data_IF_995261392358
#
_entry.id   IF_995261392358
#
_cell.length_a   1.000
_cell.length_b   1.000
_cell.length_c   1.000
_cell.angle_alpha   90.00
_cell.angle_beta   90.00
_cell.angle_gamma   90.00
#
_symmetry.space_group_name_H-M   'P 1'
#
loop_
_entity.id
_entity.type
_entity.pdbx_description
1 polymer ?
#
# COMPACT_ATOMS: atom_id res chain seq x y z
N UNK A 1 -28.87 -1.66 48.41
CA UNK A 1 -28.87 -1.62 46.70
C UNK A 1 -27.90 -0.97 46.08
N UNK A 2 -27.61 -1.83 45.40
CA UNK A 2 -25.88 -1.09 44.40
C UNK A 2 -26.91 -0.93 42.97
N UNK A 3 -26.89 -0.33 42.61
CA UNK A 3 -27.38 0.15 40.98
C UNK A 3 -26.28 0.98 40.38
N UNK A 4 -26.26 1.16 38.61
CA UNK A 4 -25.87 0.07 38.10
C UNK A 4 -24.90 0.39 37.40
N UNK A 5 -24.22 -1.10 36.83
CA UNK A 5 -22.49 -1.00 36.18
C UNK A 5 -23.20 -1.21 34.75
N UNK A 6 -24.11 -0.06 34.00
CA UNK A 6 -24.40 0.01 32.71
C UNK A 6 -23.35 0.36 31.60
N UNK A 7 -22.29 0.94 32.31
CA UNK A 7 -21.36 1.74 31.58
C UNK A 7 -20.93 0.47 30.69
N UNK A 8 -20.32 -0.29 31.25
CA UNK A 8 -19.79 -1.40 30.79
C UNK A 8 -20.68 -2.21 29.87
N UNK A 9 -21.46 -2.88 30.17
CA UNK A 9 -22.51 -3.35 29.11
C UNK A 9 -22.81 -2.62 27.94
N UNK A 10 -22.98 -1.65 28.46
CA UNK A 10 -23.70 -0.78 26.88
C UNK A 10 -22.16 -0.82 25.89
N UNK A 11 -21.23 -0.33 26.58
CA UNK A 11 -20.08 -0.81 26.06
C UNK A 11 -19.23 -1.65 24.92
N UNK A 12 -19.34 -2.68 25.67
CA UNK A 12 -19.41 -4.14 24.80
C UNK A 12 -20.45 -4.46 24.01
N UNK A 13 -22.07 -4.17 23.97
CA UNK A 13 -22.50 -4.02 23.53
C UNK A 13 -22.42 -3.48 22.04
N UNK A 14 -22.22 -2.10 22.52
CA UNK A 14 -22.02 -1.56 21.06
C UNK A 14 -20.79 -2.15 20.08
N UNK A 15 -19.72 -2.61 20.89
CA UNK A 15 -18.47 -2.93 20.20
C UNK A 15 -18.91 -4.44 19.37
N UNK A 16 -20.43 -4.89 19.73
CA UNK A 16 -20.56 -6.32 19.28
C UNK A 16 -21.45 -5.86 18.53
N UNK A 17 -22.19 -4.68 18.14
CA UNK A 17 -23.54 -4.13 17.01
C UNK A 17 -22.37 -3.48 16.18
N UNK A 18 -21.21 -3.33 16.43
CA UNK A 18 -20.51 -2.55 15.11
C UNK A 18 -19.05 -3.45 14.69
N UNK A 19 -19.29 -4.77 15.39
CA UNK A 19 -18.64 -5.65 14.93
C UNK A 19 -19.58 -6.74 13.49
N UNK A 20 -20.65 -6.95 14.16
CA UNK A 20 -21.84 -7.76 13.43
C UNK A 20 -21.68 -6.59 11.87
N UNK A 21 -21.66 -5.59 12.13
CA UNK A 21 -21.79 -4.70 10.99
C UNK A 21 -21.08 -4.66 9.81
N UNK A 22 -19.84 -4.85 9.83
CA UNK A 22 -18.82 -5.13 9.23
C UNK A 22 -18.61 -6.38 8.06
N UNK A 23 -18.54 -5.88 6.59
CA UNK A 23 -18.40 -7.06 5.95
C UNK A 23 -17.41 -7.91 5.72
N UNK A 24 -16.67 -7.80 7.06
CA UNK A 24 -15.38 -8.95 7.41
C UNK A 24 -15.93 -10.54 8.24
N UNK A 25 -16.97 -9.62 9.73
CA UNK A 25 -17.46 -10.72 10.35
C UNK A 25 -18.72 -10.91 9.85
N UNK A 26 -19.42 -10.09 8.80
CA UNK A 26 -20.56 -11.20 8.24
C UNK A 26 -20.16 -12.44 7.38
N UNK A 27 -20.93 -13.36 7.91
CA UNK A 27 -20.84 -14.60 7.82
C UNK A 27 -21.17 -14.67 5.92
N UNK A 28 -21.60 -15.45 4.58
CA UNK A 28 -22.33 -15.23 4.01
C UNK A 28 -23.54 -15.36 3.83
N UNK A 29 -23.73 -16.13 2.88
CA UNK A 29 -25.46 -16.92 2.94
C UNK A 29 -25.15 -17.74 4.32
N UNK A 30 -26.24 -18.03 5.15
CA UNK A 30 -25.90 -18.67 6.52
C UNK A 30 -26.30 -20.38 6.58
N UNK A 31 -26.18 -20.98 5.05
CA UNK A 31 -26.92 -22.10 4.65
C UNK A 31 -25.53 -22.72 4.19
N UNK A 32 -24.85 -22.04 3.87
CA UNK A 32 -23.42 -23.33 3.41
C UNK A 32 -23.04 -24.47 4.93
N UNK A 33 -24.00 -25.51 4.65
CA UNK A 33 -23.32 -26.56 5.33
C UNK A 33 -21.61 -27.42 5.25
N UNK A 34 -20.85 -26.62 5.65
CA UNK A 34 -19.45 -26.70 5.07
C UNK A 34 -19.57 -28.05 5.69
N UNK A 35 -19.57 -28.29 6.47
CA UNK A 35 -18.93 -29.45 7.13
C UNK A 35 -20.06 -31.15 6.66
N UNK A 36 -20.89 -30.69 6.11
CA UNK A 36 -21.71 -31.86 4.88
C UNK A 36 -21.31 -32.10 4.16
N UNK A 37 -20.27 -30.69 3.17
CA UNK A 37 -19.20 -31.26 2.01
C UNK A 37 -18.49 -31.98 2.19
N UNK A 38 -18.03 -32.31 1.00
CA UNK A 38 -16.81 -33.43 0.99
C UNK A 38 -15.93 -32.54 0.63
N UNK A 39 -14.29 -33.00 1.11
CA UNK A 39 -13.24 -32.05 0.82
C UNK A 39 -13.15 -31.75 -0.38
N UNK A 40 -13.31 -32.59 -1.83
CA UNK A 40 -13.11 -31.76 -3.03
C UNK A 40 -14.39 -30.57 -3.26
N UNK A 41 -15.18 -30.36 -2.73
CA UNK A 41 -16.22 -29.62 -3.12
C UNK A 41 -15.85 -28.73 -2.28
N UNK A 42 -14.71 -28.59 -0.91
CA UNK A 42 -15.22 -27.44 0.21
C UNK A 42 -13.81 -26.62 -0.71
N UNK A 43 -12.96 -27.13 -1.39
CA UNK A 43 -11.59 -27.04 -1.75
C UNK A 43 -11.88 -26.00 -3.18
N UNK A 44 -13.53 -26.61 -3.85
CA UNK A 44 -13.33 -25.72 -5.26
C UNK A 44 -14.51 -24.73 -4.89
N UNK A 45 -15.18 -25.06 -3.53
CA UNK A 45 -15.84 -23.72 -2.90
C UNK A 45 -14.91 -22.73 -2.87
N UNK A 46 -13.77 -22.33 -1.64
CA UNK A 46 -13.15 -21.91 -1.59
C UNK A 46 -12.53 -20.96 -2.37
N UNK A 47 -12.12 -22.26 -3.97
CA UNK A 47 -11.05 -21.27 -4.92
C UNK A 47 -12.64 -20.16 -5.49
N UNK A 48 -13.42 -20.55 -5.84
CA UNK A 48 -14.40 -20.02 -5.65
C UNK A 48 -14.93 -18.26 -5.40
N UNK A 49 -14.63 -18.58 -4.05
CA UNK A 49 -14.41 -17.29 -3.45
C UNK A 49 -13.21 -16.48 -3.70
N UNK A 50 -11.96 -17.20 -3.61
CA UNK A 50 -11.02 -16.53 -4.10
C UNK A 50 -10.86 -15.66 -5.07
N UNK A 51 -11.64 -16.33 -6.33
CA UNK A 51 -11.50 -15.57 -7.61
C UNK A 51 -12.09 -13.83 -7.73
N UNK A 52 -12.62 -13.39 -6.51
CA UNK A 52 -13.42 -12.37 -6.08
C UNK A 52 -11.42 -11.34 -5.81
N UNK A 53 -10.47 -11.76 -5.10
CA UNK A 53 -9.79 -11.05 -4.62
C UNK A 53 -8.99 -10.20 -6.03
N UNK A 54 -8.85 -10.58 -7.29
CA UNK A 54 -7.86 -9.68 -7.99
C UNK A 54 -8.84 -8.66 -8.42
N UNK A 55 -10.40 -9.05 -8.87
CA UNK A 55 -11.35 -8.03 -9.18
C UNK A 55 -11.31 -7.00 -7.66
N UNK A 56 -11.47 -6.74 -6.63
CA UNK A 56 -11.03 -6.19 -6.08
C UNK A 56 -10.09 -4.85 -5.36
N UNK A 57 -8.72 -5.65 -6.03
CA UNK A 57 -7.23 -4.87 -6.04
C UNK A 57 -7.49 -4.08 -7.21
N UNK A 58 -8.27 -4.79 -8.23
CA UNK A 58 -8.25 -3.80 -9.48
C UNK A 58 -9.07 -2.81 -9.49
N UNK A 59 -10.27 -3.10 -8.71
CA UNK A 59 -10.90 -2.06 -8.17
C UNK A 59 -10.31 -1.02 -7.40
N UNK A 60 -8.96 -0.77 -6.77
CA UNK A 60 -8.02 -0.30 -6.15
C UNK A 60 -7.43 0.52 -6.72
N UNK A 61 -7.15 0.23 -8.13
CA UNK A 61 -5.98 0.27 -8.99
C UNK A 61 -5.41 2.16 -9.31
N UNK A 62 -6.50 3.06 -8.82
CA UNK A 62 -6.07 4.19 -8.88
C UNK A 62 -5.89 4.82 -7.85
N UNK A 63 -6.51 4.71 -6.58
CA UNK A 63 -5.51 4.78 -5.09
C UNK A 63 -4.74 4.02 -4.76
N UNK A 64 -4.26 3.02 -5.33
CA UNK A 64 -3.15 1.89 -5.42
C UNK A 64 -1.84 2.96 -6.01
N UNK A 65 -2.26 3.31 -7.25
CA UNK A 65 -1.48 4.26 -8.11
C UNK A 65 -0.88 5.53 -7.70
N UNK A 66 -1.67 6.50 -7.09
CA UNK A 66 -1.59 7.42 -6.16
C UNK A 66 -0.33 7.19 -5.01
N UNK A 67 -1.15 6.65 -4.12
CA UNK A 67 -0.23 5.88 -3.31
C UNK A 67 1.28 5.56 -3.52
N UNK A 68 1.38 4.64 -4.73
CA UNK A 68 2.99 4.21 -4.96
C UNK A 68 3.28 5.61 -5.47
N UNK A 69 3.10 6.19 -5.93
CA UNK A 69 3.92 7.48 -6.76
C UNK A 69 4.21 8.33 -5.28
N UNK A 70 3.44 8.61 -4.31
CA UNK A 70 3.30 9.37 -3.19
C UNK A 70 4.93 8.33 -2.61
N UNK A 71 5.02 7.06 -2.45
CA UNK A 71 5.84 6.44 -1.67
C UNK A 71 7.36 6.54 -2.58
N UNK A 72 7.19 6.53 -3.96
CA UNK A 72 8.10 7.08 -4.82
C UNK A 72 9.02 7.96 -4.55
N UNK A 73 8.18 8.83 -4.37
CA UNK A 73 8.97 10.54 -4.20
C UNK A 73 9.84 10.48 -2.57
N UNK A 74 8.98 9.86 -1.92
CA UNK A 74 9.74 9.31 -0.39
C UNK A 74 10.66 8.67 -0.20
N UNK A 75 11.20 7.66 -1.14
CA UNK A 75 11.92 6.91 -1.05
C UNK A 75 13.08 7.43 -2.40
N UNK A 76 12.94 8.41 -3.42
CA UNK A 76 13.82 8.68 -3.52
C UNK A 76 14.35 10.03 -3.43
N UNK A 77 14.08 10.70 -2.09
CA UNK A 77 14.75 11.29 -1.25
C UNK A 77 15.24 10.81 -0.14
N UNK A 78 15.48 9.40 -0.20
CA UNK A 78 16.87 8.86 0.41
C UNK A 78 15.39 8.33 1.76
N UNK A 79 14.05 8.42 1.88
CA UNK A 79 13.22 7.93 3.05
C UNK A 79 13.33 6.29 2.93
N UNK A 80 12.61 5.71 4.01
CA UNK A 80 11.51 4.50 3.86
C UNK A 80 10.29 3.84 3.44
N UNK A 81 10.26 2.55 3.09
CA UNK A 81 8.72 2.38 3.52
C UNK A 81 8.27 1.64 4.87
N UNK A 82 7.56 1.97 5.36
CA UNK A 82 7.50 1.43 6.39
C UNK A 82 5.97 0.17 6.79
N UNK A 83 6.26 -0.53 6.75
CA UNK A 83 4.28 -1.01 6.80
C UNK A 83 4.44 -1.28 8.06
N UNK A 84 3.07 -1.23 8.68
CA UNK A 84 3.02 -1.28 9.75
C UNK A 84 1.06 -2.64 10.16
N UNK A 85 1.15 -2.93 10.74
CA UNK A 85 0.23 -4.32 11.01
C UNK A 85 0.04 -5.51 12.23
N UNK A 86 -1.16 -5.89 12.53
CA UNK A 86 -0.68 -6.91 13.40
C UNK A 86 -1.29 -8.13 12.88
N UNK A 87 -1.81 -9.16 13.50
CA UNK A 87 -1.65 -10.78 13.04
C UNK A 87 -1.22 -11.22 11.99
N UNK A 88 -1.94 -11.74 11.09
CA UNK A 88 -2.03 -12.10 9.66
C UNK A 88 -1.55 -10.63 8.88
N UNK A 89 -1.99 -9.54 8.88
CA UNK A 89 -1.93 -8.34 7.89
C UNK A 89 -0.27 -8.20 8.48
N UNK A 90 0.26 -7.90 9.42
CA UNK A 90 1.41 -8.00 9.71
C UNK A 90 2.57 -8.76 9.87
N UNK A 91 2.50 -10.16 9.44
CA UNK A 91 2.88 -11.00 8.72
C UNK A 91 3.53 -10.88 6.85
N UNK A 92 1.84 -10.38 6.73
CA UNK A 92 2.04 -10.19 5.25
C UNK A 92 2.42 -8.77 5.00
N UNK A 93 3.01 -7.75 5.79
CA UNK A 93 3.97 -6.77 5.37
C UNK A 93 5.32 -7.05 5.95
N UNK A 94 5.50 -8.22 6.73
CA UNK A 94 6.80 -8.51 6.85
C UNK A 94 7.58 -9.49 6.04
N UNK A 95 6.81 -10.58 5.30
CA UNK A 95 6.75 -11.26 4.22
C UNK A 95 7.58 -9.72 2.64
N UNK A 96 6.90 -9.31 2.61
CA UNK A 96 7.02 -7.94 1.55
C UNK A 96 8.65 -7.45 1.50
N UNK A 97 8.19 -6.85 3.08
CA UNK A 97 9.89 -6.43 3.33
C UNK A 97 10.94 -7.05 3.46
N UNK A 98 11.01 -8.39 3.92
CA UNK A 98 11.85 -9.24 3.99
C UNK A 98 12.36 -9.58 2.17
N UNK A 99 11.13 -9.70 1.33
CA UNK A 99 11.76 -10.18 -0.78
C UNK A 99 12.30 -8.96 -1.06
N UNK A 100 12.07 -7.65 -0.41
CA UNK A 100 12.64 -6.66 -0.97
C UNK A 100 14.74 -5.82 -1.43
N UNK A 101 14.57 -6.69 -0.42
CA UNK A 101 16.35 -6.94 -0.22
C UNK A 101 16.89 -7.83 -1.02
N UNK A 102 16.67 -9.09 -1.03
CA UNK A 102 16.58 -9.79 -2.27
C UNK A 102 16.23 -10.25 -3.49
N UNK A 103 15.17 -9.35 -3.57
CA UNK A 103 14.17 -9.00 -5.09
C UNK A 103 14.98 -7.82 -6.08
N UNK A 104 15.18 -6.98 -5.21
CA UNK A 104 15.62 -5.30 -5.63
C UNK A 104 16.71 -4.65 -5.40
N UNK A 105 17.75 -5.73 -4.67
CA UNK A 105 18.90 -5.02 -3.95
C UNK A 105 18.90 -3.93 -2.92
N UNK A 106 17.12 -3.87 -2.30
CA UNK A 106 17.45 -2.11 -1.49
C UNK A 106 18.39 -2.16 -0.51
N UNK A 107 18.69 -1.45 0.36
CA UNK A 107 19.47 -1.30 1.16
C UNK A 107 18.90 -1.97 2.59
N UNK A 108 19.67 -1.94 3.23
CA UNK A 108 19.04 -2.92 4.75
C UNK A 108 18.19 -1.68 5.45
N UNK A 109 17.47 -1.84 5.64
CA UNK A 109 16.35 -0.78 6.34
C UNK A 109 15.58 -0.14 5.49
N UNK A 110 15.73 0.20 4.42
CA UNK A 110 14.77 1.01 3.02
C UNK A 110 13.40 0.28 3.39
N UNK A 111 13.12 -0.98 3.39
CA UNK A 111 11.42 -1.22 3.36
C UNK A 111 11.92 -2.22 4.80
N UNK A 112 10.49 -1.83 5.49
CA UNK A 112 10.88 -2.64 7.04
C UNK A 112 9.48 -2.96 7.39
N UNK A 113 9.40 -3.84 8.82
CA UNK A 113 7.78 -3.66 9.00
C UNK A 113 7.84 -3.70 10.45
N UNK A 114 6.77 -3.13 10.80
CA UNK A 114 6.27 -2.99 12.69
C UNK A 114 5.22 -4.08 12.81
N UNK A 115 5.37 -5.03 13.63
CA UNK A 115 4.55 -5.58 13.42
C UNK A 115 3.68 -5.64 15.40
N UNK A 116 2.53 -5.88 15.67
CA UNK A 116 2.35 -6.12 17.24
C UNK A 116 2.58 -6.96 17.88
N UNK A 117 3.19 -6.86 18.91
CA UNK A 117 4.35 -7.67 20.11
C UNK A 117 4.96 -8.07 19.30
N UNK A 118 5.83 -7.77 18.03
CA UNK A 118 7.45 -8.00 17.70
C UNK A 118 7.24 -9.06 17.14
N UNK A 119 8.71 -9.63 16.30
CA UNK A 119 9.01 -10.06 15.20
C UNK A 119 8.88 -11.83 16.35
N UNK A 120 9.09 -12.16 17.60
CA UNK A 120 9.20 -13.11 18.38
C UNK A 120 8.06 -13.45 19.18
N UNK A 121 6.58 -12.49 19.44
CA UNK A 121 5.66 -12.63 19.59
C UNK A 121 4.96 -13.88 19.49
N UNK A 122 4.31 -14.79 20.42
CA UNK A 122 3.34 -16.23 19.65
C UNK A 122 2.12 -15.24 19.27
N UNK A 123 1.43 -16.19 18.59
CA UNK A 123 -0.03 -15.74 17.76
C UNK A 123 -0.76 -14.95 19.04
N UNK A 124 -1.20 -15.70 20.02
CA UNK A 124 -1.83 -15.17 20.96
C UNK A 124 -1.38 -13.61 21.95
N UNK A 125 0.09 -13.66 22.18
CA UNK A 125 0.78 -12.22 22.63
C UNK A 125 0.65 -11.25 21.44
N UNK A 126 0.37 -11.55 19.97
CA UNK A 126 0.12 -10.31 19.01
C UNK A 126 -1.43 -10.24 19.06
N UNK A 127 -2.24 -11.07 19.30
CA UNK A 127 -3.69 -10.85 19.38
C UNK A 127 -3.92 -9.82 20.51
N UNK A 128 -3.46 -9.93 21.55
CA UNK A 128 -3.43 -9.10 22.85
C UNK A 128 -2.82 -7.69 21.99
N UNK A 129 -1.89 -7.47 21.62
CA UNK A 129 -1.59 -6.53 21.40
C UNK A 129 -2.14 -5.59 20.18
N UNK A 130 -2.74 -6.46 19.60
CA UNK A 130 -3.59 -5.36 18.59
C UNK A 130 -4.07 -4.14 18.96
N UNK A 131 -4.83 -4.33 19.93
CA UNK A 131 -5.61 -3.39 20.79
C UNK A 131 -4.73 -2.47 21.52
N UNK A 132 -3.66 -2.45 21.11
CA UNK A 132 -2.53 -1.45 22.27
C UNK A 132 -1.99 -0.19 21.05
N UNK A 133 -2.47 0.52 20.84
CA UNK A 133 -2.73 1.68 20.58
C UNK A 133 -1.46 2.70 20.53
N UNK A 134 -0.70 2.62 21.56
CA UNK A 134 0.43 3.34 22.74
C UNK A 134 1.46 2.68 21.94
N UNK A 135 1.21 1.28 21.64
CA UNK A 135 2.74 0.98 21.88
C UNK A 135 2.98 0.77 19.91
N UNK A 136 1.68 1.00 19.09
CA UNK A 136 1.99 1.39 17.72
C UNK A 136 2.79 3.00 17.31
N UNK A 137 1.79 3.96 18.36
CA UNK A 137 3.03 5.54 18.33
C UNK A 137 4.12 4.94 18.46
N UNK A 138 4.64 4.19 19.91
CA UNK A 138 6.12 3.99 20.20
C UNK A 138 6.57 3.03 19.16
N UNK A 139 6.47 2.33 18.71
CA UNK A 139 7.58 1.65 17.36
C UNK A 139 7.51 2.47 16.62
N UNK A 140 6.40 3.65 15.97
CA UNK A 140 7.03 4.67 15.22
C UNK A 140 8.03 5.40 15.53
N UNK A 141 7.96 5.82 16.83
CA UNK A 141 9.01 6.82 17.11
C UNK A 141 9.88 6.01 17.85
N UNK A 142 10.29 4.60 18.27
CA UNK A 142 11.37 4.37 18.02
C UNK A 142 12.45 3.88 16.64
N UNK A 143 11.42 3.68 15.66
CA UNK A 143 12.02 3.47 14.14
C UNK A 143 12.59 5.06 13.82
N UNK A 144 12.51 6.30 14.28
CA UNK A 144 12.64 7.35 13.97
C UNK A 144 12.09 7.76 12.73
N UNK A 145 10.81 7.56 12.43
CA UNK A 145 9.74 7.96 11.44
C UNK A 145 9.78 9.26 11.08
N UNK A 146 9.85 9.95 9.94
CA UNK A 146 10.24 11.36 9.81
C UNK A 146 9.66 11.96 8.57
N UNK A 147 9.55 12.71 7.89
CA UNK A 147 9.19 13.53 7.01
C UNK A 147 9.68 12.82 5.54
N UNK A 148 10.25 12.18 6.00
CA UNK A 148 11.22 11.40 4.31
C UNK A 148 10.18 10.65 4.01
N UNK A 149 9.87 9.40 5.62
CA UNK A 149 9.06 8.36 5.76
C UNK A 149 7.78 8.18 4.67
N UNK A 150 7.58 6.80 4.05
CA UNK A 150 5.97 6.54 4.23
C UNK A 150 5.41 5.72 4.68
N UNK A 151 4.51 5.77 5.34
CA UNK A 151 3.94 4.42 6.28
C UNK A 151 3.18 4.33 5.84
N UNK A 152 2.75 2.65 5.83
CA UNK A 152 1.42 2.03 5.01
C UNK A 152 1.04 1.10 6.30
N UNK A 153 -0.43 1.87 6.75
CA UNK A 153 -0.73 0.92 8.04
C UNK A 153 -1.94 -0.13 7.26
N UNK A 154 -1.62 -1.57 7.70
CA UNK A 154 -2.31 -2.59 6.76
C UNK A 154 -3.22 -3.70 8.09
N UNK A 155 -4.44 -3.24 8.16
CA UNK A 155 -5.92 -3.66 8.94
C UNK A 155 -6.93 -4.18 7.45
N UNK A 156 -7.49 -5.34 8.03
CA UNK A 156 -8.65 -5.81 6.99
C UNK A 156 -9.91 -5.17 7.60
N UNK A 157 -10.01 -4.95 8.72
CA UNK A 157 -11.01 -4.21 9.42
C UNK A 157 -11.02 -2.64 9.42
N UNK A 158 -9.62 -2.07 9.05
CA UNK A 158 -9.33 -1.00 9.03
C UNK A 158 -9.46 0.13 10.51
N UNK A 159 -9.72 -0.69 11.43
CA UNK A 159 -9.96 -0.34 12.54
C UNK A 159 -9.15 -0.44 13.52
N UNK A 160 -7.79 -1.57 13.13
CA UNK A 160 -6.97 -2.10 14.85
C UNK A 160 -6.60 -0.89 15.25
N UNK A 161 -6.47 -0.83 16.81
CA UNK A 161 -5.60 0.25 17.60
C UNK A 161 -4.30 0.47 17.22
N UNK A 162 -3.24 -0.53 17.76
CA UNK A 162 -2.14 -0.65 17.13
C UNK A 162 -1.76 0.06 16.10
N UNK A 163 -2.27 -0.17 14.65
CA UNK A 163 -2.31 0.30 13.43
C UNK A 163 -2.63 1.86 13.70
N UNK A 164 -3.55 1.85 13.81
CA UNK A 164 -4.46 3.74 13.85
C UNK A 164 -3.12 4.26 14.90
N UNK A 165 -2.91 3.98 16.08
CA UNK A 165 -2.09 4.69 16.64
C UNK A 165 -0.53 4.87 16.37
N UNK A 166 0.22 4.22 15.45
CA UNK A 166 1.33 4.07 14.54
C UNK A 166 1.03 5.15 13.05
N UNK A 167 -0.42 4.74 12.15
CA UNK A 167 -0.59 6.07 11.41
C UNK A 167 -0.62 7.29 11.60
N UNK A 168 -1.28 7.56 13.23
CA UNK A 168 -1.58 8.90 13.38
C UNK A 168 -0.15 9.82 14.02
N UNK A 169 1.03 8.71 14.63
CA UNK A 169 2.08 9.08 15.29
C UNK A 169 3.12 9.44 13.78
N UNK A 170 3.01 8.47 12.86
CA UNK A 170 3.37 8.76 11.91
C UNK A 170 3.21 10.17 10.62
N UNK A 171 2.11 10.15 11.26
CA UNK A 171 1.31 11.83 10.33
C UNK A 171 1.78 13.55 11.29
N UNK A 172 2.12 13.14 12.29
CA UNK A 172 2.11 14.16 13.08
C UNK A 172 3.40 14.28 13.22
N UNK A 173 4.61 12.79 12.54
CA UNK A 173 6.00 13.47 12.61
C UNK A 173 6.30 13.76 10.79
N UNK A 174 5.55 13.69 10.18
CA UNK A 174 5.08 14.36 9.16
C UNK A 174 5.46 13.72 8.23
N UNK A 175 5.51 12.54 8.12
CA UNK A 175 5.48 11.46 6.99
C UNK A 175 4.02 11.19 6.28
N UNK A 176 4.50 10.60 4.81
CA UNK A 176 3.48 10.09 3.97
C UNK A 176 2.77 8.65 4.63
N UNK A 177 1.52 8.78 4.12
CA UNK A 177 1.05 8.23 5.21
C UNK A 177 -0.27 7.07 4.07
N UNK A 178 -0.22 6.12 4.20
CA UNK A 178 -1.15 5.53 3.93
C UNK A 178 -2.08 4.18 4.48
N UNK A 179 -3.93 3.86 4.16
CA UNK A 179 -3.99 2.61 4.92
C UNK A 179 -4.12 2.03 3.96
N UNK A 180 -4.32 0.33 3.83
CA UNK A 180 -4.68 -0.89 3.57
C UNK A 180 -5.79 -1.91 4.21
N UNK A 181 -7.20 -1.62 3.31
CA UNK A 181 -8.11 -2.06 4.33
C UNK A 181 -9.38 -2.83 3.20
N UNK A 182 -9.82 -3.62 3.61
CA UNK A 182 -11.01 -4.43 2.96
C UNK A 182 -12.38 -4.37 3.17
N UNK A 183 -12.78 -2.89 3.69
CA UNK A 183 -13.62 -2.28 4.18
C UNK A 183 -14.06 -1.15 3.47
N UNK A 184 -15.24 -0.53 3.05
CA UNK A 184 -15.07 1.24 2.88
C UNK A 184 -15.22 1.68 3.75
N UNK A 185 -14.64 3.17 3.61
CA UNK A 185 -14.59 4.40 4.81
C UNK A 185 -14.37 4.05 6.23
N UNK A 186 -13.35 3.33 5.88
CA UNK A 186 -12.48 2.84 7.41
C UNK A 186 -11.72 3.83 8.30
N UNK A 187 -12.29 4.25 9.34
CA UNK A 187 -11.36 4.28 10.30
C UNK A 187 -9.82 4.96 10.33
N UNK A 188 -9.42 4.03 9.64
CA UNK A 188 -7.66 3.59 9.31
C UNK A 188 -7.82 4.92 7.82
N UNK A 189 -8.44 4.76 6.96
CA UNK A 189 -8.73 5.40 6.26
C UNK A 189 -8.93 7.62 5.70
N UNK A 190 -9.85 7.21 6.71
CA UNK A 190 -9.99 8.48 7.20
C UNK A 190 -9.17 9.17 8.11
N UNK A 191 -7.58 8.11 8.68
CA UNK A 191 -7.06 8.48 9.25
C UNK A 191 -5.29 9.25 8.20
N UNK A 192 -4.98 8.44 7.35
CA UNK A 192 -3.87 8.17 6.74
C UNK A 192 -4.40 9.31 5.27
N UNK A 193 -3.47 10.02 4.60
CA UNK A 193 -3.35 10.41 3.50
C UNK A 193 -3.97 10.31 2.70
N UNK A 194 -3.87 8.42 2.01
CA UNK A 194 -4.23 7.60 1.08
C UNK A 194 -5.24 6.27 1.82
N UNK A 195 -6.50 6.26 1.35
CA UNK A 195 -6.89 5.03 1.03
C UNK A 195 -6.92 4.39 0.47
N UNK A 196 -6.47 2.85 0.68
CA UNK A 196 -6.68 1.48 -0.61
C UNK A 196 -7.44 0.68 0.41
N UNK A 197 -8.64 0.69 -0.57
CA UNK A 197 -9.63 0.02 0.13
C UNK A 197 -10.25 -1.16 -1.20
N UNK A 198 -9.40 -2.32 -0.47
CA UNK A 198 -9.76 -3.42 -1.69
C UNK A 198 -11.10 -4.43 -0.58
N UNK A 199 -12.12 -4.35 -1.46
CA UNK A 199 -13.58 -4.56 -0.56
C UNK A 199 -13.74 -5.94 -1.75
N UNK A 200 -13.34 -7.28 -0.54
CA UNK A 200 -13.30 -8.68 -1.46
C UNK A 200 -14.92 -9.42 -1.12
N UNK A 201 -15.66 -8.71 -0.36
CA UNK A 201 -16.79 -8.90 0.58
C UNK A 201 -16.90 -10.38 1.55
N UNK A 202 -17.72 -11.14 1.65
CA UNK A 202 -18.16 -11.95 2.93
C UNK A 202 -16.70 -12.99 2.85
N UNK A 203 -15.86 -13.64 4.07
CA UNK A 203 -15.51 -14.65 3.92
C UNK A 203 -15.82 -16.02 3.82
N UNK A 204 -14.51 -16.66 3.41
CA UNK A 204 -15.36 -18.18 3.49
C UNK A 204 -15.25 -19.27 4.40
N UNK A 205 -14.89 -18.19 5.68
CA UNK A 205 -15.25 -18.91 7.02
C UNK A 205 -15.50 -17.18 7.52
N UNK A 206 -16.64 -17.24 8.07
CA UNK A 206 -17.03 -15.76 8.72
C UNK A 206 -15.89 -14.97 9.66
N UNK A 207 -15.24 -14.03 9.39
CA UNK A 207 -14.21 -13.02 10.71
C UNK A 207 -12.97 -13.63 10.27
N UNK A 208 -12.52 -14.98 9.16
CA UNK A 208 -11.53 -15.48 9.37
C UNK A 208 -10.92 -14.65 7.97
N UNK A 209 -10.53 -13.57 8.37
CA UNK A 209 -10.11 -12.39 7.39
C UNK A 209 -8.54 -12.58 6.77
N UNK A 210 -7.69 -13.80 7.51
CA UNK A 210 -6.21 -14.21 7.14
C UNK A 210 -6.58 -14.89 5.29
N UNK A 211 -8.20 -14.97 5.40
CA UNK A 211 -7.71 -15.75 3.65
C UNK A 211 -8.36 -14.87 2.42
N UNK A 212 -9.28 -14.24 2.16
CA UNK A 212 -9.23 -13.15 0.94
C UNK A 212 -8.90 -12.04 1.17
N UNK A 213 -8.85 -11.11 2.55
CA UNK A 213 -8.64 -10.11 2.84
C UNK A 213 -7.04 -10.07 3.44
N UNK A 214 -6.43 -11.25 3.52
CA UNK A 214 -4.97 -11.35 3.56
C UNK A 214 -4.49 -11.20 2.67
N UNK A 215 -5.01 -12.37 1.59
CA UNK A 215 -4.75 -12.00 0.17
C UNK A 215 -4.19 -11.39 -0.42
N UNK A 216 -5.70 -10.21 -0.57
CA UNK A 216 -5.93 -8.96 -1.40
C UNK A 216 -4.52 -8.34 -0.82
N UNK A 217 -4.30 -8.05 0.69
CA UNK A 217 -3.47 -7.31 1.48
C UNK A 217 -2.44 -7.53 0.28
N UNK A 218 -1.86 -8.97 0.52
CA UNK A 218 -0.70 -9.32 -0.57
C UNK A 218 -0.57 -8.70 -1.79
N UNK A 219 -1.36 -9.15 -2.13
CA UNK A 219 -1.34 -8.57 -3.69
C UNK A 219 -1.40 -7.37 -4.11
N UNK A 220 -1.77 -6.21 -2.95
CA UNK A 220 -1.60 -4.85 -3.26
C UNK A 220 -0.38 -4.17 -2.90
N UNK A 221 0.45 -5.14 -1.18
CA UNK A 221 2.02 -4.72 -0.89
C UNK A 221 2.39 -5.19 -1.84
N UNK A 222 2.55 -6.36 -2.77
CA UNK A 222 3.20 -6.38 -3.69
C UNK A 222 3.17 -5.37 -4.63
N UNK A 223 2.08 -5.35 -5.38
CA UNK A 223 2.29 -3.96 -6.01
C UNK A 223 2.54 -2.70 -5.68
N UNK A 224 2.85 -2.03 -4.69
CA UNK A 224 3.63 -1.41 -3.42
C UNK A 224 4.85 -1.30 -3.71
N UNK A 225 5.54 -2.83 -3.44
CA UNK A 225 6.81 -2.56 -3.70
C UNK A 225 6.90 -2.44 -4.86
N UNK A 226 6.97 -3.99 -5.80
CA UNK A 226 7.43 -3.84 -6.96
C UNK A 226 6.84 -2.46 -8.08
N UNK A 227 6.06 -1.82 -8.08
CA UNK A 227 5.87 -0.88 -8.76
C UNK A 227 6.89 0.25 -8.57
N UNK A 228 6.75 0.26 -7.09
CA UNK A 228 8.16 1.61 -6.81
C UNK A 228 9.46 1.22 -7.10
N UNK A 229 9.76 -0.05 -6.82
CA UNK A 229 11.46 -0.29 -7.62
C UNK A 229 10.93 -0.61 -8.64
N UNK A 230 10.11 -0.60 -9.68
CA UNK A 230 10.57 -0.53 -10.68
C UNK A 230 10.38 1.55 -11.61
N UNK A 231 9.56 2.25 -10.57
CA UNK A 231 9.78 3.50 -10.95
C UNK A 231 10.89 3.84 -10.58
N UNK A 232 11.84 3.16 -9.16
CA UNK A 232 13.03 3.60 -9.13
C UNK A 232 14.41 3.17 -9.86
N UNK A 233 14.12 2.68 -10.76
CA UNK A 233 14.52 1.91 -12.15
C UNK A 233 15.49 1.18 -11.50
N UNK A 234 15.03 -0.13 -10.62
CA UNK A 234 15.54 -1.16 -10.04
C UNK A 234 15.38 -2.31 -10.93
N UNK A 235 14.56 -2.03 -11.99
CA UNK A 235 13.97 -3.14 -13.34
C UNK A 235 14.34 -2.51 -15.04
N UNK A 236 14.71 -3.48 -15.81
CA UNK A 236 14.76 -3.22 -16.93
C UNK A 236 13.60 -3.73 -18.08
N UNK A 237 12.40 -3.32 -18.43
CA UNK A 237 11.66 -4.30 -18.83
C UNK A 237 10.72 -5.01 -17.54
N UNK A 238 11.17 -6.26 -18.28
CA UNK A 238 10.64 -7.38 -17.00
C UNK A 238 11.53 -8.38 -16.21
N UNK A 239 12.89 -7.69 -16.26
CA UNK A 239 14.20 -8.00 -16.05
C UNK A 239 14.71 -7.17 -14.99
N UNK A 240 14.89 -8.08 -13.67
CA UNK A 240 15.25 -7.36 -12.12
C UNK A 240 16.79 -7.02 -12.61
N UNK A 241 17.04 -6.04 -12.70
CA UNK A 241 18.81 -5.92 -13.17
C UNK A 241 19.74 -5.49 -12.25
N UNK A 242 19.24 -5.05 -10.95
CA UNK A 242 19.49 -4.70 -9.69
C UNK A 242 20.15 -5.61 -8.64
N UNK A 243 20.59 -7.04 -9.12
CA UNK A 243 20.94 -8.24 -8.57
C UNK A 243 22.33 -8.15 -8.14
N UNK A 244 22.88 -8.58 -7.13
CA UNK A 244 24.05 -8.27 -6.44
C UNK A 244 24.57 -9.60 -6.79
N UNK A 245 25.76 -9.98 -7.34
CA UNK A 245 26.33 -10.97 -7.61
C UNK A 245 27.67 -12.04 -6.50
N UNK A 246 26.67 -12.08 -5.83
CA UNK A 246 27.69 -12.58 -4.09
C UNK A 246 27.90 -14.28 -4.86
N UNK A 247 27.33 -15.13 -5.62
CA UNK A 247 27.08 -16.26 -5.48
C UNK A 247 27.27 -16.92 -7.10
N UNK A 248 27.62 -18.36 -7.29
CA UNK A 248 27.79 -18.64 -8.75
C UNK A 248 26.66 -18.27 -9.52
N UNK A 249 25.19 -18.95 -8.52
CA UNK A 249 23.99 -18.71 -9.34
C UNK A 249 23.46 -17.31 -9.65
N UNK A 250 24.09 -16.29 -8.88
CA UNK A 250 23.42 -15.00 -8.76
C UNK A 250 24.55 -14.43 -9.97
N UNK A 251 25.96 -14.61 -10.05
CA UNK A 251 26.59 -14.73 -11.48
C UNK A 251 26.15 -14.74 -12.48
N UNK A 252 25.64 -16.39 -13.08
CA UNK A 252 24.76 -16.79 -14.03
C UNK A 252 23.59 -16.30 -14.43
N UNK A 253 22.99 -15.50 -13.30
CA UNK A 253 21.57 -14.74 -13.53
C UNK A 253 21.98 -13.92 -13.95
N UNK A 254 22.73 -12.87 -13.67
CA UNK A 254 23.10 -11.64 -13.90
C UNK A 254 23.95 -11.80 -15.88
N UNK A 255 24.52 -12.59 -16.12
CA UNK A 255 24.93 -12.94 -17.42
C UNK A 255 23.54 -13.29 -18.27
N UNK A 256 23.07 -13.78 -17.85
CA UNK A 256 21.57 -14.44 -18.42
C UNK A 256 20.64 -12.71 -18.62
N UNK A 257 20.45 -12.38 -17.55
CA UNK A 257 19.89 -10.89 -17.34
C UNK A 257 20.20 -9.99 -18.66
N UNK A 258 21.70 -9.93 -18.40
CA UNK A 258 22.17 -9.00 -19.82
C UNK A 258 22.36 -9.58 -21.00
N UNK A 259 22.40 -10.75 -21.11
CA UNK A 259 21.83 -11.22 -22.63
C UNK A 259 20.97 -10.86 -23.01
N UNK A 260 20.08 -11.56 -22.06
CA UNK A 260 18.35 -11.45 -22.65
C UNK A 260 17.96 -9.85 -22.65
N UNK A 261 18.35 -8.78 -21.98
CA UNK A 261 18.28 -7.07 -22.27
C UNK A 261 18.93 -6.99 -23.69
N UNK A 262 19.92 -7.23 -24.39
CA UNK A 262 20.75 -6.95 -25.07
C UNK A 262 20.61 -7.43 -26.35
N UNK A 263 21.01 -9.09 -26.50
CA UNK A 263 20.95 -9.91 -27.37
C UNK A 263 22.17 -10.29 -27.62
N UNK A 264 23.13 -9.52 -26.89
CA UNK A 264 24.67 -9.84 -27.22
C UNK A 264 24.82 -10.71 -27.15
N UNK A 265 26.26 -11.89 -27.90
CA UNK A 265 26.75 -13.03 -27.82
C UNK A 265 27.65 -12.89 -26.20
N UNK A 266 27.54 -14.32 -26.04
CA UNK A 266 28.29 -14.66 -24.51
C UNK A 266 29.88 -14.06 -24.07
N UNK A 267 30.52 -13.52 -25.42
CA UNK A 267 31.98 -13.13 -25.05
C UNK A 267 31.50 -11.61 -24.68
N UNK A 268 30.91 -10.94 -25.82
CA UNK A 268 30.62 -9.57 -24.78
C UNK A 268 29.93 -9.22 -24.10
N UNK A 269 28.80 -10.06 -23.34
CA UNK A 269 28.08 -10.24 -22.14
C UNK A 269 29.65 -10.02 -21.17
N UNK A 270 30.45 -11.40 -21.10
CA UNK A 270 31.22 -11.24 -20.10
C UNK A 270 32.34 -10.65 -20.01
N UNK A 271 32.97 -9.76 -21.28
CA UNK A 271 33.73 -8.47 -21.63
C UNK A 271 33.12 -7.21 -20.50
N UNK A 272 32.09 -7.05 -20.67
CA UNK A 272 31.28 -5.76 -20.86
C UNK A 272 30.48 -5.77 -18.62
N UNK A 273 30.38 -7.39 -18.38
CA UNK A 273 30.18 -7.48 -16.89
C UNK A 273 32.07 -7.51 -16.18
N UNK A 274 32.81 -8.33 -16.81
CA UNK A 274 34.15 -8.09 -16.21
C UNK A 274 34.65 -6.43 -16.13
N UNK A 275 34.25 -5.60 -17.19
CA UNK A 275 34.28 -4.43 -16.81
C UNK A 275 33.42 -3.13 -16.07
N UNK A 276 32.53 -3.97 -16.12
CA UNK A 276 31.70 -3.39 -15.35
C UNK A 276 31.06 -3.52 -13.79
N UNK A 277 32.60 -4.82 -13.21
CA UNK A 277 32.83 -5.38 -12.15
C UNK A 277 31.76 -5.80 -11.73
N UNK A 278 30.62 -6.34 -12.50
CA UNK A 278 29.44 -7.55 -12.73
C UNK A 278 28.84 -6.77 -12.36
N UNK A 279 28.18 -5.68 -12.23
CA UNK A 279 27.16 -4.56 -12.61
C UNK A 279 26.28 -4.87 -13.68
N UNK A 280 24.87 -5.66 -13.70
CA UNK A 280 24.23 -5.71 -14.63
C UNK A 280 23.52 -4.93 -15.61
N UNK A 281 23.40 -3.15 -14.97
CA UNK A 281 23.40 -2.53 -15.34
C UNK A 281 24.45 -1.44 -16.32
N UNK A 282 25.64 -1.39 -15.82
CA UNK A 282 26.28 -0.61 -16.25
C UNK A 282 26.81 -1.46 -17.44
N UNK A 283 26.72 -2.99 -17.24
CA UNK A 283 27.08 -3.70 -18.55
C UNK A 283 25.70 -3.48 -19.78
N UNK A 284 24.40 -3.40 -19.33
CA UNK A 284 23.43 -3.48 -20.27
C UNK A 284 23.80 -2.27 -20.98
N UNK A 285 24.17 -1.11 -20.35
CA UNK A 285 23.85 0.25 -20.57
C UNK A 285 25.21 0.37 -21.42
N UNK A 286 26.28 -0.26 -21.48
CA UNK A 286 27.70 0.00 -22.19
C UNK A 286 27.00 -0.94 -23.75
N UNK A 287 26.94 -1.95 -23.56
CA UNK A 287 26.64 -2.75 -24.52
C UNK A 287 25.52 -2.00 -25.58
N UNK A 288 24.19 -1.66 -24.67
CA UNK A 288 23.15 -1.08 -25.73
C UNK A 288 23.65 1.01 -26.28
N UNK A 289 24.43 1.47 -25.30
CA UNK A 289 24.58 2.59 -26.20
C UNK A 289 25.98 2.79 -26.68
N UNK A 290 27.02 1.83 -27.15
CA UNK A 290 27.99 1.95 -27.28
C UNK A 290 29.42 2.38 -26.64
N UNK A 291 29.19 2.22 -25.08
CA UNK A 291 30.07 3.19 -24.72
C UNK A 291 30.38 1.89 -23.33
N UNK A 292 31.80 2.49 -22.53
CA UNK A 292 32.87 2.00 -22.00
C UNK A 292 31.59 2.02 -20.62
N UNK A 293 32.48 1.30 -19.69
CA UNK A 293 32.04 1.08 -18.39
C UNK A 293 31.89 2.32 -17.39
N UNK A 294 32.58 3.51 -17.28
CA UNK A 294 32.95 4.34 -16.29
C UNK A 294 32.07 5.38 -16.97
N UNK A 295 31.65 5.84 -18.37
CA UNK A 295 30.74 6.01 -19.46
C UNK A 295 29.39 6.29 -18.90
N UNK A 296 28.93 4.45 -18.88
CA UNK A 296 27.95 4.03 -18.57
C UNK A 296 27.46 4.12 -16.78
N UNK A 297 28.20 4.32 -15.83
CA UNK A 297 28.43 4.39 -14.79
C UNK A 297 27.82 5.96 -14.29
N UNK A 298 28.53 6.84 -15.24
CA UNK A 298 28.00 8.43 -14.89
C UNK A 298 26.91 8.27 -15.75
N UNK A 299 26.03 7.91 -16.62
CA UNK A 299 25.11 7.98 -17.27
C UNK A 299 23.97 7.11 -16.25
N UNK A 300 24.28 6.51 -15.70
CA UNK A 300 23.07 5.65 -14.64
C UNK A 300 23.00 6.60 -13.07
N UNK A 301 24.26 7.22 -13.18
CA UNK A 301 24.46 8.41 -11.91
C UNK A 301 23.42 9.26 -12.13
N UNK A 302 23.47 10.36 -13.21
CA UNK A 302 22.94 11.11 -13.31
C UNK A 302 21.38 10.83 -13.84
N UNK A 303 20.85 9.82 -14.24
CA UNK A 303 19.42 8.86 -14.27
C UNK A 303 19.12 8.26 -13.19
N UNK A 304 19.01 8.32 -12.12
CA UNK A 304 18.70 7.65 -10.97
C UNK A 304 19.11 6.55 -10.74
N UNK A 305 19.79 5.22 -11.86
CA UNK A 305 20.28 4.64 -11.89
C UNK A 305 19.24 3.61 -12.76
N UNK A 306 18.29 4.78 -14.10
CA UNK A 306 17.37 4.02 -14.98
C UNK A 306 18.23 3.70 -16.12
N UNK A 307 18.43 2.48 -16.31
CA UNK A 307 18.93 1.89 -17.60
C UNK A 307 18.16 3.06 -18.72
N UNK A 308 16.67 2.68 -18.73
CA UNK A 308 16.17 3.02 -20.26
C UNK A 308 16.21 5.07 -20.21
N UNK A 309 17.18 5.61 -19.03
CA UNK A 309 17.04 7.39 -19.17
C UNK A 309 18.43 7.28 -19.65
N UNK A 310 19.37 6.44 -19.06
CA UNK A 310 20.79 6.82 -19.54
C UNK A 310 21.02 6.13 -21.04
N UNK A 311 19.99 5.66 -21.43
CA UNK A 311 20.25 4.80 -23.17
C UNK A 311 20.16 6.18 -23.95
N UNK A 312 20.83 6.39 -24.97
CA UNK A 312 20.44 7.66 -25.81
C UNK A 312 19.17 8.11 -26.28
N UNK A 313 18.20 8.97 -26.70
CA UNK A 313 17.08 8.95 -27.05
C UNK A 313 17.26 8.28 -28.80
N UNK A 314 17.05 6.96 -28.74
CA UNK A 314 16.62 6.58 -30.36
C UNK A 314 15.40 7.48 -30.93
N UNK A 315 15.60 8.09 -32.13
CA UNK A 315 14.87 8.53 -32.89
C UNK A 315 13.61 8.03 -33.26
N UNK A 316 12.24 7.84 -33.20
CA UNK A 316 11.41 6.79 -33.65
C UNK A 316 11.59 6.45 -35.06
N UNK A 317 11.81 5.22 -35.09
CA UNK A 317 11.63 4.29 -36.15
C UNK A 317 10.37 3.69 -35.98
N UNK A 318 9.53 5.16 -36.91
CA UNK A 318 8.84 4.28 -37.84
C UNK A 318 7.17 4.09 -36.82
N UNK A 319 6.24 4.15 -36.98
CA UNK A 319 4.99 4.59 -36.43
C UNK A 319 4.57 3.26 -36.12
N UNK A 320 4.63 2.95 -34.53
CA UNK A 320 4.38 1.73 -33.65
C UNK A 320 2.97 1.56 -33.48
N UNK A 321 2.12 0.50 -34.77
CA UNK A 321 0.91 0.17 -34.22
C UNK A 321 0.76 0.34 -32.55
N UNK A 322 -0.54 1.07 -32.31
CA UNK A 322 -0.58 1.11 -31.17
C UNK A 322 -1.26 -0.01 -30.55
N UNK A 323 -1.26 -0.89 -29.75
CA UNK A 323 -1.51 -1.69 -29.20
C UNK A 323 -2.94 -1.41 -28.05
N UNK A 324 -4.16 -1.73 -28.84
CA UNK A 324 -5.60 -2.07 -28.59
C UNK A 324 -5.52 -2.74 -27.57
N UNK A 325 -5.15 -3.40 -26.82
CA UNK A 325 -5.57 -4.84 -26.20
C UNK A 325 -6.55 -4.33 -24.73
N UNK A 326 -6.00 -3.07 -24.08
CA UNK A 326 -6.71 -2.63 -22.78
C UNK A 326 -8.17 -2.47 -22.77
N UNK A 327 -8.49 -2.20 -23.44
CA UNK A 327 -10.04 -1.13 -23.81
C UNK A 327 -11.02 -1.96 -24.66
N UNK A 328 -10.65 -3.74 -24.76
CA UNK A 328 -11.08 -4.60 -24.92
C UNK A 328 -12.14 -5.33 -24.16
N UNK A 329 -11.26 -5.33 -22.68
CA UNK A 329 -11.84 -6.57 -21.93
C UNK A 329 -12.89 -5.69 -20.77
N UNK A 330 -12.82 -4.40 -20.83
CA UNK A 330 -13.68 -3.44 -20.54
C UNK A 330 -15.56 -3.58 -21.29
N UNK A 331 -15.02 -3.53 -22.35
CA UNK A 331 -16.37 -3.70 -23.42
C UNK A 331 -17.26 -4.92 -23.07
N UNK A 332 -16.79 -6.27 -23.18
CA UNK A 332 -17.11 -7.38 -23.47
C UNK A 332 -17.49 -7.59 -22.12
N UNK A 333 -16.97 -7.31 -20.48
CA UNK A 333 -18.46 -7.35 -19.63
C UNK A 333 -19.77 -6.42 -19.20
N UNK A 334 -19.79 -5.37 -20.33
CA UNK A 334 -21.03 -5.08 -20.45
C UNK A 334 -21.94 -5.87 -21.31
N UNK A 335 -21.31 -6.35 -22.91
CA UNK A 335 -21.79 -6.76 -23.16
C UNK A 335 -22.48 -8.61 -22.62
N UNK A 336 -21.79 -9.07 -21.69
CA UNK A 336 -22.19 -10.21 -21.04
C UNK A 336 -23.30 -9.86 -19.95
N UNK A 337 -23.27 -8.81 -19.56
CA UNK A 337 -24.39 -8.68 -18.46
C UNK A 337 -25.59 -8.29 -19.27
N UNK A 338 -25.86 -8.25 -20.33
CA UNK A 338 -26.65 -7.57 -21.39
C UNK A 338 -27.71 -8.98 -21.81
N UNK A 339 -26.94 -10.02 -21.60
CA UNK A 339 -27.50 -11.25 -22.75
C UNK A 339 -27.91 -12.26 -21.18
N UNK A 340 -28.60 -11.59 -19.99
CA UNK A 340 -28.79 -12.55 -18.91
C UNK A 340 -30.18 -12.16 -18.65
N UNK A 341 -30.76 -10.56 -18.72
CA UNK A 341 -31.86 -10.07 -18.63
C UNK A 341 -33.01 -10.27 -19.65
N UNK A 342 -32.95 -11.19 -20.06
CA UNK A 342 -34.05 -11.09 -20.99
C UNK A 342 -34.71 -12.40 -21.45
N UNK A 343 -35.82 -13.00 -20.48
CA UNK A 343 -36.81 -14.00 -20.62
C UNK A 343 -37.97 -13.64 -19.43
N UNK A 344 -38.62 -12.96 -20.10
CA UNK A 344 -40.00 -12.33 -19.03
C UNK A 344 -40.51 -12.73 -18.52
N UNK A 345 -41.21 -12.33 -17.73
CA UNK A 345 -42.61 -12.21 -17.25
C UNK A 345 -43.08 -10.33 -17.05
N UNK A 346 -44.10 -10.32 -17.62
CA UNK A 346 -44.73 -8.90 -18.12
C UNK A 346 -45.85 -8.24 -16.75
N UNK A 347 -45.53 -7.63 -15.62
CA UNK A 347 -46.66 -7.10 -15.13
C UNK A 347 -46.04 -5.22 -15.11
N UNK A 348 -47.49 -5.14 -15.39
CA UNK A 348 -47.71 -3.46 -15.30
C UNK A 348 -46.91 -2.19 -14.53
N UNK A 349 -46.60 -1.62 -14.83
CA UNK A 349 -45.91 -0.40 -14.45
C UNK A 349 -47.11 0.41 -13.86
N UNK A 350 -47.44 1.43 -12.75
CA UNK A 350 -48.30 2.75 -12.56
C UNK A 350 -46.90 3.97 -12.40
N UNK A 351 -47.24 4.84 -13.16
CA UNK A 351 -46.86 6.09 -13.14
C UNK A 351 -45.76 6.83 -12.05
N UNK A 352 -45.13 7.50 -12.34
CA UNK A 352 -45.03 9.03 -11.86
C UNK A 352 -44.22 9.17 -10.43
N UNK A 353 -42.98 9.49 -10.40
CA UNK A 353 -42.51 10.30 -9.47
C UNK A 353 -40.99 11.02 -9.83
N UNK A 354 -40.92 12.20 -10.30
CA UNK A 354 -39.86 12.93 -11.08
C UNK A 354 -38.73 13.53 -9.51
N UNK A 355 -37.70 13.06 -9.20
CA UNK A 355 -36.73 13.37 -8.43
C UNK A 355 -35.84 14.74 -9.01
N UNK A 356 -36.34 16.07 -8.49
CA UNK A 356 -35.38 17.05 -9.05
C UNK A 356 -34.16 17.09 -8.52
N UNK A 357 -33.17 17.06 -9.40
CA UNK A 357 -31.55 16.94 -9.11
C UNK A 357 -31.64 18.41 -8.26
N UNK A 358 -30.97 18.75 -7.11
CA UNK A 358 -30.47 20.25 -7.03
C UNK A 358 -29.14 20.37 -6.67
N UNK A 359 -28.57 21.44 -7.77
CA UNK A 359 -27.26 22.15 -7.68
C UNK A 359 -27.18 22.30 -5.93
N UNK A 360 -25.37 21.85 -6.16
CA UNK A 360 -24.72 22.52 -5.02
C UNK A 360 -24.05 24.07 -5.45
N UNK A 361 -24.97 24.78 -3.81
CA UNK A 361 -24.71 26.32 -3.85
C UNK A 361 -22.84 26.63 -4.27
N UNK A 362 -22.53 27.90 -4.11
CA UNK A 362 -21.46 28.53 -4.90
C UNK A 362 -21.46 29.50 -2.83
N UNK A 363 -20.67 28.47 -2.47
CA UNK A 363 -20.14 29.82 -1.06
C UNK A 363 -19.18 31.08 -1.88
N UNK A 364 -19.67 32.28 -1.33
CA UNK A 364 -18.97 33.41 -1.77
C UNK A 364 -18.49 34.17 -0.15
N UNK A 365 -17.34 34.22 -0.90
CA UNK A 365 -16.09 34.88 0.17
C UNK A 365 -16.58 36.02 0.74
N UNK A 366 -17.01 36.35 1.89
CA UNK A 366 -17.38 37.75 3.02
C UNK A 366 -16.35 37.57 4.11
N UNK A 367 -15.78 38.46 4.41
CA UNK A 367 -15.76 39.84 4.31
C UNK A 367 -15.51 39.97 5.54
N UNK A 368 -14.27 40.93 6.29
CA UNK A 368 -13.76 41.65 7.86
C UNK A 368 -14.51 42.68 7.65
N UNK A 369 -15.36 42.56 8.90
CA UNK A 369 -15.52 44.53 9.27
C UNK A 369 -14.46 44.75 10.55
N UNK A 370 -14.17 46.02 11.05
CA UNK A 370 -12.74 46.51 11.49
C UNK A 370 -13.33 46.59 12.87
N UNK A 371 -12.23 46.94 13.56
CA UNK A 371 -12.05 46.78 14.62
C UNK A 371 -12.47 48.38 15.72
N UNK A 372 -13.24 48.29 16.88
CA UNK A 372 -13.14 49.35 17.38
C UNK A 372 -12.31 49.81 18.78
N UNK A 373 -11.63 50.88 18.73
CA UNK A 373 -11.01 51.32 20.35
C UNK A 373 -11.91 51.88 21.21
N UNK A 374 -11.13 51.41 22.22
CA UNK A 374 -11.60 51.32 23.44
C UNK A 374 -10.18 51.98 24.99
N UNK A 375 -9.85 52.98 25.07
CA UNK A 375 -8.34 52.87 25.62
C UNK A 375 -8.88 53.18 27.56
N UNK A 376 -8.52 52.44 28.42
CA UNK A 376 -7.67 52.84 29.54
C UNK A 376 -6.78 52.41 30.14
N UNK A 377 -5.09 52.97 30.49
CA UNK A 377 -4.37 53.43 31.35
C UNK A 377 -4.13 52.05 32.05
N UNK A 378 -2.90 51.49 32.42
CA UNK A 378 -1.57 52.16 32.69
C UNK A 378 -1.66 52.47 34.29
N UNK A 379 -1.07 51.20 35.19
CA UNK A 379 0.08 51.57 36.29
C UNK A 379 0.99 50.16 36.11
N UNK A 380 2.28 50.78 36.12
CA UNK A 380 3.43 50.23 36.14
C UNK A 380 3.66 50.33 37.96
N UNK A 381 4.69 49.25 37.91
CA UNK A 381 5.64 49.48 39.11
C UNK A 381 6.34 47.76 39.02
N UNK A 382 7.34 48.15 38.43
CA UNK A 382 8.93 47.76 39.08
C UNK A 382 9.32 46.40 39.68
N UNK A 383 10.32 45.41 39.00
CA UNK A 383 11.49 44.71 39.27
C UNK A 383 12.21 45.52 40.26
N UNK A 384 12.46 44.79 41.58
CA UNK A 384 14.04 44.09 41.18
C UNK A 384 13.68 43.07 41.70
N UNK A 385 14.43 41.85 41.55
CA UNK A 385 15.61 41.57 41.08
C UNK A 385 16.55 40.26 42.40
N UNK A 386 16.85 39.55 41.41
CA UNK A 386 18.38 38.84 41.98
C UNK A 386 18.11 38.11 43.77
N UNK A 387 18.36 36.45 43.59
CA UNK A 387 19.68 35.55 44.17
C UNK A 387 19.29 34.72 44.51
N UNK A 388 20.48 33.60 43.90
CA UNK A 388 21.58 32.39 44.44
C UNK A 388 19.96 31.07 44.99
N UNK A 389 20.40 30.24 44.67
CA UNK A 389 21.30 28.87 45.44
C UNK A 389 20.86 27.59 45.50
N UNK A 390 20.93 26.53 45.06
CA UNK A 390 21.51 25.47 45.89
C UNK A 390 20.34 25.07 46.28
N UNK A 391 19.91 23.63 45.92
CA UNK A 391 20.44 22.09 46.50
C UNK A 391 19.82 21.17 45.04
#
# INVERSE_FOLDING_TARGET
>A
MLGPSSDLDDSTAAERRALDELATESGGEASLDYDLRSTSELVVLMNRFDQTVPDAVLGAADALAETVDAIVDRLRRGGRLVYVGAGSSGRIAELDAAECQSTFSTEPGQVVALQAGGEHATPLEQEAAEDDREAGAAGVRELGVGPLDAVVGVSASGRTPFVLGAVEEASRAGACTAGVVSVGESELGLLADHEISAVVGPEFLAGSTRLKAGSAQKLVLNSISTVSMIRLGKTFGNLMVDVSATNEKLRARVRRIVQTATGASNERVDEALAAAGGSAKVAIVSILAGVDADEAHERLATTSGSIRLALPRRRPSGPRRRGGAWRAHQRDRQRLGERKGNRGSRLRRPAGQRFRRRRPARCRRGGIPPSRRGSARDRGHRVPGDLHHRS
#
